data_IF_738491359506
#
_entry.id   IF_738491359506
#
_cell.length_a   1.000
_cell.length_b   1.000
_cell.length_c   1.000
_cell.angle_alpha   90.00
_cell.angle_beta   90.00
_cell.angle_gamma   90.00
#
_symmetry.space_group_name_H-M   'P 1'
#
loop_
_entity.id
_entity.type
_entity.pdbx_description
1 polymer ?
#
# COMPACT_ATOMS: atom_id res chain seq x y z
N UNK A 1 18.52 0.67 11.31
CA UNK A 1 17.08 0.77 10.90
C UNK A 1 16.93 -0.24 9.51
N UNK A 2 16.29 -0.40 8.95
CA UNK A 2 16.29 -0.77 7.61
C UNK A 2 16.52 0.40 6.78
N UNK A 3 16.89 -0.01 5.54
CA UNK A 3 16.97 1.10 4.73
C UNK A 3 15.79 1.05 3.83
N UNK A 4 15.36 2.29 2.46
CA UNK A 4 14.77 2.02 2.24
C UNK A 4 14.63 0.60 0.98
N UNK A 5 16.00 0.16 0.37
CA UNK A 5 16.35 -0.75 -0.22
C UNK A 5 15.86 -2.03 0.37
N UNK A 6 16.07 -1.75 2.03
CA UNK A 6 15.85 -3.13 2.63
C UNK A 6 14.52 -3.53 2.55
N UNK A 7 13.83 -2.38 3.10
CA UNK A 7 12.25 -2.42 2.92
C UNK A 7 11.70 -3.00 1.45
N UNK A 8 12.13 -2.65 0.42
CA UNK A 8 11.62 -2.72 -0.53
C UNK A 8 11.98 -4.11 -0.96
N UNK A 9 13.11 -4.46 -0.97
CA UNK A 9 13.57 -6.10 -1.36
C UNK A 9 12.72 -6.74 -0.39
N UNK A 10 12.68 -6.73 0.52
CA UNK A 10 12.00 -7.58 1.35
C UNK A 10 10.28 -8.08 0.88
N UNK A 11 10.29 -6.90 0.45
CA UNK A 11 8.49 -6.65 0.27
C UNK A 11 8.36 -7.33 -1.17
N UNK A 12 9.57 -7.03 -2.02
CA UNK A 12 9.77 -6.89 -3.34
C UNK A 12 9.70 -9.04 -3.42
N UNK A 13 10.42 -9.47 -2.79
CA UNK A 13 10.30 -11.18 -2.75
C UNK A 13 9.72 -12.01 -2.72
N UNK A 14 8.26 -11.09 -2.46
CA UNK A 14 6.85 -11.98 -2.12
C UNK A 14 5.94 -11.18 -3.69
N UNK A 15 6.85 -10.62 -4.64
CA UNK A 15 6.24 -10.01 -5.76
C UNK A 15 6.99 -9.61 -7.03
N UNK A 16 7.23 -11.32 -7.49
CA UNK A 16 8.08 -10.93 -8.72
C UNK A 16 7.15 -11.51 -10.10
N UNK A 17 6.60 -12.04 -9.77
CA UNK A 17 5.40 -12.25 -11.12
C UNK A 17 4.33 -10.83 -11.39
N UNK A 18 4.40 -10.89 -12.36
CA UNK A 18 3.98 -9.23 -12.80
C UNK A 18 2.72 -8.96 -12.96
N UNK A 19 1.73 -10.64 -13.06
CA UNK A 19 0.72 -10.41 -12.54
C UNK A 19 -0.21 -10.02 -11.00
N UNK A 20 1.00 -10.63 -10.36
CA UNK A 20 0.86 -10.13 -8.98
C UNK A 20 0.83 -8.87 -8.99
N UNK A 21 1.95 -7.48 -9.46
CA UNK A 21 2.35 -6.72 -9.40
C UNK A 21 1.20 -6.13 -9.94
N UNK A 22 0.59 -6.28 -10.93
CA UNK A 22 -0.85 -5.60 -12.12
C UNK A 22 -1.94 -5.53 -10.88
N UNK A 23 -1.75 -6.79 -9.72
CA UNK A 23 -3.34 -6.74 -9.19
C UNK A 23 -3.17 -6.01 -8.00
N UNK A 24 -1.81 -5.80 -7.34
CA UNK A 24 -1.11 -4.52 -6.12
C UNK A 24 -1.55 -3.27 -6.90
N UNK A 25 -1.59 -3.00 -8.11
CA UNK A 25 -1.70 -1.68 -8.48
C UNK A 25 -3.29 -1.15 -9.03
N UNK A 26 -4.33 -2.14 -8.68
CA UNK A 26 -5.54 -1.90 -8.16
C UNK A 26 -6.22 -2.05 -6.48
N UNK A 27 -5.59 -3.47 -6.39
CA UNK A 27 -5.80 -4.15 -4.54
C UNK A 27 -5.55 -3.18 -3.19
N UNK A 28 -4.01 -2.73 -3.66
CA UNK A 28 -3.51 -1.34 -2.63
C UNK A 28 -4.05 -0.07 -2.64
N UNK A 29 -4.29 0.36 -3.97
CA UNK A 29 -4.85 1.68 -3.52
C UNK A 29 -6.39 1.16 -3.05
N UNK A 30 -7.27 0.43 -3.11
CA UNK A 30 -8.46 0.41 -2.75
C UNK A 30 -8.07 0.13 -1.19
N UNK A 31 -7.51 -1.19 -0.75
CA UNK A 31 -7.61 -1.00 0.43
C UNK A 31 -6.85 0.03 1.49
N UNK A 32 -5.89 0.96 1.03
CA UNK A 32 -5.25 2.10 1.42
C UNK A 32 -6.38 2.67 1.49
N UNK A 33 -7.29 3.44 0.65
CA UNK A 33 -8.54 4.38 0.59
C UNK A 33 -9.52 3.74 1.75
N UNK A 34 -9.84 2.40 1.97
CA UNK A 34 -10.98 1.59 2.62
C UNK A 34 -10.24 1.86 3.77
N UNK A 35 -9.02 2.06 4.28
CA UNK A 35 -8.46 1.92 5.87
C UNK A 35 -8.71 3.35 6.01
N UNK A 36 -8.51 4.04 4.88
CA UNK A 36 -8.87 5.55 5.92
C UNK A 36 -10.49 5.82 6.08
N UNK A 37 -11.02 5.54 5.21
CA UNK A 37 -12.89 5.93 5.22
C UNK A 37 -13.27 4.76 6.74
N UNK A 38 -12.23 3.74 7.02
CA UNK A 38 -13.39 3.01 7.76
C UNK A 38 -12.48 3.62 9.29
N UNK A 39 -10.90 4.12 9.14
CA UNK A 39 -10.86 4.87 10.16
C UNK A 39 -11.12 6.19 10.26
N UNK A 40 -11.93 7.16 9.40
CA UNK A 40 -12.27 8.35 9.84
C UNK A 40 -13.41 8.23 10.42
N UNK A 41 -13.88 7.34 11.04
CA UNK A 41 -14.97 7.24 12.41
C UNK A 41 -14.28 6.39 13.59
N UNK A 42 -14.00 6.76 14.46
CA UNK A 42 -14.94 7.98 15.00
C UNK A 42 -14.29 9.53 15.04
N UNK A 43 -14.72 10.43 14.49
CA UNK A 43 -14.25 11.91 14.78
C UNK A 43 -14.65 12.64 15.54
N UNK A 44 -13.55 13.58 15.80
CA UNK A 44 -13.75 14.48 17.27
C UNK A 44 -13.22 16.06 16.61
N UNK A 45 -14.16 16.90 16.36
CA UNK A 45 -13.61 18.63 15.82
C UNK A 45 -12.41 19.01 16.82
N UNK A 46 -11.47 19.34 16.73
CA UNK A 46 -10.56 20.22 17.24
C UNK A 46 -9.97 20.95 16.71
N UNK A 47 -10.50 22.46 16.55
CA UNK A 47 -10.60 23.74 16.08
C UNK A 47 -10.64 23.54 14.22
N UNK A 48 -10.09 23.62 13.70
CA UNK A 48 -10.24 23.67 12.16
C UNK A 48 -10.11 21.89 11.20
N UNK A 49 -9.78 21.03 12.52
CA UNK A 49 -8.81 19.93 12.30
C UNK A 49 -10.02 19.06 12.84
N UNK A 50 -10.49 17.77 11.68
CA UNK A 50 -10.89 16.44 12.28
C UNK A 50 -10.09 15.51 12.74
N UNK A 51 -10.06 15.38 14.24
CA UNK A 51 -9.18 13.93 14.69
C UNK A 51 -10.01 13.33 14.66
N UNK A 52 -9.33 11.99 13.92
CA UNK A 52 -9.71 10.81 13.61
C UNK A 52 -8.51 9.51 13.49
N UNK A 53 -8.63 8.63 14.06
CA UNK A 53 -7.95 6.95 13.76
C UNK A 53 -7.03 7.45 12.70
N UNK A 54 -7.83 7.68 11.31
CA UNK A 54 -7.28 7.64 10.23
C UNK A 54 -6.23 8.86 10.17
N UNK A 55 -6.49 10.20 10.77
CA UNK A 55 -4.99 10.93 10.94
C UNK A 55 -4.27 10.94 11.22
N UNK A 56 -4.22 10.18 12.85
CA UNK A 56 -3.15 9.28 13.35
C UNK A 56 -2.02 8.19 12.46
N UNK A 57 -3.08 7.70 12.59
CA UNK A 57 -2.36 6.09 11.01
C UNK A 57 -1.52 7.01 10.11
N UNK A 58 -2.09 7.67 9.51
CA UNK A 58 -1.60 9.02 8.50
C UNK A 58 -0.52 9.40 8.87
N UNK A 59 -0.25 10.03 9.81
CA UNK A 59 0.38 10.77 10.52
C UNK A 59 2.24 10.09 10.73
N UNK A 60 1.67 8.80 11.47
CA UNK A 60 2.65 7.92 11.83
C UNK A 60 3.08 7.26 11.08
N UNK A 61 2.41 6.75 9.37
CA UNK A 61 2.95 6.69 8.52
C UNK A 61 3.56 7.58 7.33
N UNK A 62 3.61 9.01 7.12
CA UNK A 62 3.84 9.76 6.91
C UNK A 62 5.41 9.84 7.31
N UNK A 63 5.14 10.30 9.02
CA UNK A 63 6.68 10.28 9.45
C UNK A 63 7.91 8.91 9.32
N UNK A 64 7.16 7.79 8.97
CA UNK A 64 7.95 6.74 8.78
C UNK A 64 8.07 6.55 7.06
N UNK A 65 7.62 7.68 6.44
CA UNK A 65 8.34 7.37 4.72
C UNK A 65 9.43 8.26 4.35
N UNK A 66 8.71 9.41 5.42
CA UNK A 66 9.86 10.62 5.61
C UNK A 66 10.71 10.12 5.69
N UNK A 67 11.22 9.41 7.29
CA UNK A 67 12.61 9.27 7.63
C UNK A 67 13.06 8.38 6.76
N UNK A 68 12.47 7.15 5.45
CA UNK A 68 13.31 6.11 4.58
C UNK A 68 13.97 7.34 3.44
N UNK A 69 12.81 7.84 3.26
CA UNK A 69 13.29 8.93 1.80
C UNK A 69 12.09 10.14 1.55
N UNK A 70 12.93 10.84 1.82
CA UNK A 70 12.19 12.07 1.36
C UNK A 70 11.28 12.64 0.56
N UNK A 71 11.43 12.23 -1.24
CA UNK A 71 11.23 12.65 -1.96
C UNK A 71 9.59 11.86 -1.51
N UNK A 72 9.92 10.14 -1.83
CA UNK A 72 8.81 9.11 -1.95
C UNK A 72 7.96 9.45 -0.57
N UNK A 73 9.26 10.18 0.57
CA UNK A 73 7.64 10.43 1.80
C UNK A 73 7.11 11.76 1.55
N UNK A 74 7.38 12.41 1.25
CA UNK A 74 6.79 13.95 0.85
C UNK A 74 5.33 13.31 -0.16
N UNK A 75 5.44 12.62 -1.29
CA UNK A 75 4.59 11.59 -2.22
C UNK A 75 3.55 11.03 -1.29
N UNK A 76 4.22 10.08 -0.60
CA UNK A 76 3.21 9.19 0.38
C UNK A 76 2.47 10.05 1.43
N UNK A 77 2.59 11.07 2.06
CA UNK A 77 2.30 12.16 2.39
C UNK A 77 1.40 12.63 1.69
N UNK A 78 1.35 13.06 1.17
CA UNK A 78 0.55 13.55 0.00
C UNK A 78 -0.88 12.64 -0.28
N UNK A 79 -0.45 11.35 -1.06
CA UNK A 79 -1.63 10.57 -0.84
C UNK A 79 -2.16 9.92 0.28
N UNK A 80 -1.99 10.38 1.70
CA UNK A 80 -2.37 9.86 2.55
C UNK A 80 -3.22 10.95 3.15
N UNK A 81 -2.74 11.88 2.77
CA UNK A 81 -3.73 13.22 3.13
C UNK A 81 -4.51 13.23 2.00
N UNK A 82 -4.65 12.94 1.08
CA UNK A 82 -5.75 12.66 -0.26
C UNK A 82 -6.90 11.57 0.42
N UNK A 83 -6.25 10.47 0.50
CA UNK A 83 -6.99 9.52 1.38
C UNK A 83 -7.83 9.65 2.86
N UNK A 84 -7.06 10.35 3.64
CA UNK A 84 -7.97 10.60 4.79
C UNK A 84 -8.81 11.96 4.22
N UNK A 85 -8.34 12.63 3.64
CA UNK A 85 -9.87 13.92 3.51
C UNK A 85 -10.90 13.00 2.79
N UNK A 86 -10.78 11.94 1.32
CA UNK A 86 -11.72 11.52 0.99
C UNK A 86 -12.31 10.54 2.08
N UNK A 87 -12.00 10.28 2.78
CA UNK A 87 -12.48 9.43 3.94
C UNK A 87 -13.36 9.97 4.92
N UNK A 88 -12.98 11.08 5.38
CA UNK A 88 -13.65 11.98 6.19
C UNK A 88 -15.12 12.35 5.35
N UNK A 89 -15.57 12.75 3.50
CA UNK A 89 -15.88 13.04 3.01
C UNK A 89 -17.10 11.97 3.10
N UNK A 90 -17.04 10.87 2.76
CA UNK A 90 -17.86 9.76 2.74
C UNK A 90 -17.62 9.30 4.40
N UNK A 91 -17.11 9.71 5.51
CA UNK A 91 -17.52 9.41 6.57
C UNK A 91 -18.58 10.24 6.83
N UNK A 92 -18.80 11.36 6.56
CA UNK A 92 -19.41 12.25 6.78
C UNK A 92 -21.02 11.75 6.34
N UNK A 93 -21.21 11.54 5.20
CA UNK A 93 -21.90 11.14 4.22
C UNK A 93 -23.74 9.83 4.93
N UNK A 94 -22.98 9.39 6.15
CA UNK A 94 -24.12 9.18 6.68
C UNK A 94 -23.56 7.32 7.18
N UNK A 95 -24.09 6.32 8.07
CA UNK A 95 -23.20 5.48 7.90
C UNK A 95 -23.28 4.38 7.31
N UNK A 96 -24.60 4.23 6.33
CA UNK A 96 -24.64 3.22 5.50
C UNK A 96 -23.42 3.52 4.53
N UNK A 97 -23.39 4.93 3.70
CA UNK A 97 -22.20 5.19 2.48
C UNK A 97 -20.65 4.88 3.26
N UNK A 98 -20.37 5.19 4.38
CA UNK A 98 -19.38 5.30 5.11
C UNK A 98 -19.12 3.75 5.32
N UNK A 99 -19.92 2.59 5.58
CA UNK A 99 -19.57 1.05 5.97
C UNK A 99 -19.81 0.77 4.60
N UNK A 100 -20.52 0.30 3.66
CA UNK A 100 -20.48 0.50 3.02
C UNK A 100 -19.24 0.41 1.40
N UNK A 101 -19.26 1.78 1.71
CA UNK A 101 -17.67 2.06 0.83
C UNK A 101 -16.30 1.26 1.50
N UNK A 102 -16.06 1.68 2.23
CA UNK A 102 -15.15 1.46 3.13
C UNK A 102 -15.12 -0.56 3.30
N UNK A 103 -16.05 -1.11 3.63
CA UNK A 103 -15.99 -2.66 3.49
C UNK A 103 -15.88 -2.90 2.50
N UNK A 104 -16.64 -2.21 1.06
CA UNK A 104 -16.84 -2.55 0.14
C UNK A 104 -14.86 -2.80 -0.95
N UNK A 105 -14.83 -1.69 -0.48
CA UNK A 105 -13.25 -1.43 -1.50
C UNK A 105 -11.91 -1.92 -0.62
N UNK A 106 -12.58 -2.55 0.88
CA UNK A 106 -11.63 -3.48 1.75
C UNK A 106 -11.65 -4.96 1.57
N UNK A 107 -12.47 -5.24 1.01
CA UNK A 107 -13.03 -6.72 0.73
C UNK A 107 -13.17 -7.24 -0.90
N UNK A 108 -13.19 -5.96 -2.39
CA UNK A 108 -13.08 -6.31 -2.95
C UNK A 108 -11.38 -5.88 -3.40
N UNK A 109 -10.34 -5.11 -2.69
CA UNK A 109 -9.00 -5.12 -2.64
C UNK A 109 -8.60 -5.91 -2.32
N UNK A 110 -8.70 -7.11 -0.74
CA UNK A 110 -8.38 -7.85 -0.42
C UNK A 110 -8.29 -9.05 -1.42
N UNK A 111 -9.73 -9.16 -2.33
CA UNK A 111 -9.94 -10.31 -2.96
C UNK A 111 -9.03 -10.35 -4.02
N UNK A 112 -8.47 -9.23 -4.83
CA UNK A 112 -7.80 -8.89 -5.99
C UNK A 112 -5.88 -9.03 -5.73
N UNK A 113 -5.60 -8.90 -4.60
CA UNK A 113 -4.58 -9.17 -3.95
C UNK A 113 -4.17 -10.96 -4.07
N UNK A 114 -5.40 -11.13 -3.16
CA UNK A 114 -5.12 -12.90 -3.16
C UNK A 114 -5.14 -13.71 -4.34
N UNK A 115 -5.91 -12.74 -5.27
CA UNK A 115 -5.63 -13.27 -6.26
C UNK A 115 -4.52 -13.15 -7.16
N UNK A 116 -3.61 -12.04 -7.01
CA UNK A 116 -2.39 -11.38 -7.37
C UNK A 116 -1.32 -12.57 -6.76
N UNK A 117 -1.30 -12.86 -5.53
CA UNK A 117 -0.98 -14.43 -4.78
C UNK A 117 -1.03 -15.35 -5.07
N UNK A 118 -2.10 -15.90 -5.49
CA UNK A 118 -2.75 -17.26 -6.26
C UNK A 118 -1.43 -17.30 -7.45
N UNK A 119 -1.34 -16.33 -8.66
CA UNK A 119 -0.09 -16.36 -9.47
C UNK A 119 1.42 -16.36 -9.49
N UNK A 120 1.61 -15.33 -7.86
CA UNK A 120 3.23 -15.54 -7.07
C UNK A 120 3.12 -16.96 -6.58
N UNK A 121 2.57 -17.94 -6.47
CA UNK A 121 2.38 -19.28 -5.64
C UNK A 121 2.99 -19.09 -4.03
N UNK A 122 3.01 -18.01 -3.54
CA UNK A 122 3.30 -17.40 -2.43
C UNK A 122 2.37 -16.40 -1.43
N UNK A 123 2.51 -16.78 -0.03
CA UNK A 123 1.57 -16.05 0.86
C UNK A 123 2.10 -14.41 0.82
N UNK A 124 1.00 -13.42 1.43
CA UNK A 124 1.13 -11.73 1.46
C UNK A 124 2.15 -11.70 2.44
N UNK A 125 3.21 -10.91 2.09
CA UNK A 125 4.36 -10.24 2.50
C UNK A 125 4.05 -10.17 4.47
N UNK A 126 2.92 -9.27 4.44
CA UNK A 126 2.46 -9.23 5.64
C UNK A 126 1.92 -10.15 6.53
N UNK A 127 1.81 -11.84 6.47
CA UNK A 127 1.75 -12.76 7.02
C UNK A 127 3.00 -12.87 7.95
N UNK A 128 3.87 -12.39 7.26
CA UNK A 128 5.37 -13.03 8.01
C UNK A 128 6.28 -12.08 8.68
N UNK A 129 5.68 -10.09 8.14
CA UNK A 129 6.10 -9.32 8.49
C UNK A 129 5.15 -8.29 8.14
N UNK A 130 4.46 -7.16 9.30
CA UNK A 130 3.19 -6.65 9.32
C UNK A 130 3.94 -4.78 8.97
N UNK A 131 4.71 -5.00 8.94
CA UNK A 131 5.51 -3.78 8.18
C UNK A 131 5.44 -4.09 6.66
N UNK A 132 5.00 -5.19 5.91
CA UNK A 132 4.38 -4.91 4.66
C UNK A 132 3.34 -4.56 4.55
N UNK A 133 2.50 -4.23 5.74
CA UNK A 133 1.17 -3.52 5.14
C UNK A 133 1.31 -1.99 4.83
N UNK A 134 2.50 -1.19 5.65
CA UNK A 134 2.87 0.01 5.48
C UNK A 134 3.51 0.20 4.31
N UNK A 135 4.76 -1.01 3.48
CA UNK A 135 5.88 -0.86 2.49
C UNK A 135 4.94 -1.57 1.04
N UNK A 136 4.02 -1.65 1.41
CA UNK A 136 3.19 -2.33 0.01
C UNK A 136 2.38 -0.82 -0.61
N UNK A 137 1.97 0.19 -0.12
CA UNK A 137 1.50 1.33 -1.01
C UNK A 137 2.70 1.80 -1.20
N UNK A 138 3.98 2.06 -0.60
CA UNK A 138 4.91 2.58 -1.11
C UNK A 138 5.83 1.38 -2.27
N UNK A 139 5.63 0.76 -2.35
CA UNK A 139 6.10 -0.68 -3.20
C UNK A 139 5.47 0.06 -4.27
N UNK A 140 4.34 0.35 -4.45
CA UNK A 140 3.49 0.01 -5.53
C UNK A 140 3.64 1.93 -6.14
N UNK A 141 3.73 2.81 -5.33
CA UNK A 141 4.51 4.19 -6.41
C UNK A 141 5.68 3.94 -6.94
N UNK A 142 6.37 2.69 -5.90
CA UNK A 142 7.93 2.99 -6.31
C UNK A 142 7.88 1.98 -8.06
N UNK A 143 7.32 1.16 -7.97
CA UNK A 143 7.22 0.44 -9.67
C UNK A 143 5.81 1.12 -10.62
N UNK A 144 5.33 2.17 -9.91
CA UNK A 144 4.65 3.04 -11.18
C UNK A 144 5.91 4.00 -11.32
N UNK A 145 7.17 4.36 -11.00
CA UNK A 145 8.16 4.95 -10.77
C UNK A 145 8.96 4.40 -11.79
N UNK A 146 9.19 3.01 -11.59
CA UNK A 146 10.10 2.15 -12.63
C UNK A 146 9.06 1.88 -13.64
N UNK A 147 7.70 1.99 -14.07
CA UNK A 147 6.95 2.01 -15.03
C UNK A 147 7.21 3.15 -16.11
N UNK A 148 7.62 4.34 -15.26
CA UNK A 148 8.07 5.81 -16.09
C UNK A 148 9.19 6.06 -16.42
N UNK A 149 9.79 4.62 -16.45
CA UNK A 149 11.52 5.04 -16.52
C UNK A 149 12.61 5.43 -15.49
N UNK A 150 11.36 5.87 -14.00
CA UNK A 150 12.58 6.80 -12.96
C UNK A 150 12.81 5.66 -11.99
N UNK A 151 14.07 6.13 -11.14
CA UNK A 151 14.96 5.61 -10.22
C UNK A 151 15.02 3.94 -11.01
N UNK A 152 15.97 4.10 -11.63
CA UNK A 152 17.00 2.90 -12.29
C UNK A 152 17.96 2.32 -11.10
N UNK A 153 18.33 3.34 -10.48
CA UNK A 153 19.27 2.55 -9.88
C UNK A 153 18.72 1.69 -8.71
N UNK A 154 17.65 2.42 -8.36
CA UNK A 154 16.66 1.55 -7.21
C UNK A 154 16.02 0.21 -7.22
N UNK A 155 15.44 0.39 -8.73
CA UNK A 155 15.25 -1.06 -9.38
C UNK A 155 16.39 -2.14 -9.48
N UNK A 156 17.38 -1.71 -10.10
CA UNK A 156 18.19 -2.72 -10.32
C UNK A 156 18.88 -2.87 -8.92
N UNK A 157 19.21 -2.24 -7.72
CA UNK A 157 19.72 -2.66 -6.78
C UNK A 157 18.65 -3.52 -5.58
N UNK A 158 17.16 -3.62 -5.97
CA UNK A 158 16.11 -4.29 -5.88
C UNK A 158 16.31 -5.71 -6.39
N UNK A 159 16.61 -5.79 -7.86
CA UNK A 159 16.61 -7.35 -8.37
C UNK A 159 17.93 -7.75 -8.70
N UNK A 160 19.25 -7.06 -8.20
CA UNK A 160 20.38 -7.73 -7.48
C UNK A 160 20.28 -8.60 -6.25
N UNK A 161 18.93 -8.30 -5.24
CA UNK A 161 18.87 -8.82 -4.05
C UNK A 161 17.88 -10.14 -4.35
N UNK A 162 16.89 -9.81 -4.99
CA UNK A 162 16.01 -10.65 -5.27
C UNK A 162 15.19 -11.14 -6.67
N UNK A 163 16.42 -10.98 -7.57
CA UNK A 163 15.78 -11.11 -9.07
C UNK A 163 14.91 -10.14 -9.78
N UNK A 164 14.84 -10.37 -11.09
CA UNK A 164 14.24 -9.70 -11.75
C UNK A 164 12.75 -9.89 -12.06
N UNK A 165 11.55 -9.24 -11.73
CA UNK A 165 10.26 -9.41 -12.13
C UNK A 165 10.02 -10.68 -13.27
N UNK A 166 9.32 -11.97 -13.24
CA UNK A 166 9.41 -13.00 -14.28
C UNK A 166 8.20 -13.68 -13.75
N UNK A 167 7.42 -14.25 -15.26
CA UNK A 167 6.64 -14.98 -14.90
C UNK A 167 6.66 -16.23 -14.07
N UNK A 168 5.77 -16.85 -12.62
CA UNK A 168 5.99 -18.07 -12.13
C UNK A 168 5.08 -18.74 -13.13
N UNK A 169 5.84 -20.15 -13.38
CA UNK A 169 5.12 -21.63 -13.68
C UNK A 169 4.62 -21.95 -12.27
N UNK A 170 3.22 -22.24 -12.35
CA UNK A 170 2.58 -22.79 -11.65
C UNK A 170 3.05 -24.31 -10.98
N UNK A 171 3.68 -24.87 -12.15
CA UNK A 171 4.05 -25.99 -11.70
C UNK A 171 5.10 -26.91 -10.94
N UNK A 172 5.68 -25.84 -10.65
CA UNK A 172 7.37 -25.53 -9.47
C UNK A 172 6.86 -25.57 -8.03
N UNK A 173 5.59 -25.64 -7.30
CA UNK A 173 5.56 -25.76 -6.63
C UNK A 173 4.58 -26.44 -6.17
N UNK A 174 4.67 -27.80 -6.32
CA UNK A 174 3.84 -28.65 -5.84
C UNK A 174 4.38 -29.72 -5.47
#
# INVERSE_FOLDING_TARGET
MKSLVDHLSQYAAYHRDPRNIASHFIGIPLIFVAVAVLLSRPGWPVGAVLLSPALLVAAASAWFYLRLELRLGVLMTVLLGLAVWLGQVLAAQGTAVWLSSGLGMFVVGWAIQFVGHYYEGRKPAFVDDLTGLIVGPLFVVVEAGFLLGLRGELKQAIEERVGPVALRNQRSAA
#
